data_IF_713454450373
#
_entry.id   IF_713454450373
#
_cell.length_a   1.000
_cell.length_b   1.000
_cell.length_c   1.000
_cell.angle_alpha   90.00
_cell.angle_beta   90.00
_cell.angle_gamma   90.00
#
_symmetry.space_group_name_H-M   'P 1'
#
loop_
_entity.id
_entity.type
_entity.pdbx_description
1 polymer ?
#
# COMPACT_ATOMS: atom_id res chain seq x y z
N UNK A 1 11.52 -10.61 12.07
CA UNK A 1 10.57 -10.10 12.23
C UNK A 1 10.80 -8.63 12.86
N UNK A 2 11.59 -8.43 14.18
CA UNK A 2 11.07 -7.01 14.70
C UNK A 2 12.12 -5.82 13.68
N UNK A 3 13.19 -6.74 13.00
CA UNK A 3 13.56 -5.51 11.64
C UNK A 3 13.04 -4.90 10.82
N UNK A 4 11.94 -5.81 10.43
CA UNK A 4 10.97 -5.32 9.27
C UNK A 4 10.45 -4.26 10.01
N UNK A 5 9.13 -5.00 10.99
CA UNK A 5 8.43 -4.12 12.08
C UNK A 5 9.03 -2.71 12.53
N UNK A 6 10.09 -2.63 12.69
CA UNK A 6 11.52 -1.66 12.99
C UNK A 6 11.50 -0.35 11.73
N UNK A 7 11.71 -0.95 10.63
CA UNK A 7 11.94 -0.13 9.55
C UNK A 7 9.96 0.14 8.89
N UNK A 8 9.44 -0.41 9.26
CA UNK A 8 7.79 0.23 8.62
C UNK A 8 7.60 1.07 9.46
N UNK A 9 8.01 1.15 10.88
CA UNK A 9 8.07 2.24 11.89
C UNK A 9 8.42 3.73 11.07
N UNK A 10 9.45 3.35 10.69
CA UNK A 10 10.65 4.43 9.91
C UNK A 10 9.91 4.85 8.76
N UNK A 11 9.65 4.17 8.10
CA UNK A 11 8.76 4.68 6.60
C UNK A 11 7.91 5.70 7.47
N UNK A 12 6.83 5.21 8.57
CA UNK A 12 5.57 6.13 8.51
C UNK A 12 6.07 7.12 9.37
N UNK A 13 6.68 7.11 10.17
CA UNK A 13 7.60 8.45 10.92
C UNK A 13 7.83 9.35 9.77
N UNK A 14 8.30 9.29 8.66
CA UNK A 14 8.44 9.93 7.36
C UNK A 14 7.56 10.18 6.33
N UNK A 15 5.98 10.13 7.11
CA UNK A 15 4.58 10.95 6.33
C UNK A 15 4.13 11.87 7.57
N UNK A 16 4.67 13.13 7.00
CA UNK A 16 4.24 14.67 7.93
C UNK A 16 3.26 15.26 7.40
N UNK A 17 1.56 15.25 7.39
CA UNK A 17 1.04 15.97 7.01
C UNK A 17 0.59 17.22 7.31
N UNK A 18 1.21 17.54 8.63
CA UNK A 18 0.34 19.23 9.01
C UNK A 18 1.73 19.59 9.48
N UNK A 19 1.82 21.29 9.75
CA UNK A 19 2.71 21.99 9.87
C UNK A 19 3.72 22.01 8.85
N UNK A 20 3.44 22.49 7.78
CA UNK A 20 4.59 22.47 6.66
C UNK A 20 5.79 21.06 7.39
N UNK A 21 5.28 20.22 7.26
CA UNK A 21 5.87 19.02 7.69
C UNK A 21 6.83 18.54 8.92
N UNK A 22 6.12 19.67 9.98
CA UNK A 22 6.40 18.74 11.50
C UNK A 22 5.85 18.32 12.01
N UNK A 23 4.23 17.88 11.74
CA UNK A 23 3.65 16.74 12.57
C UNK A 23 3.27 16.12 11.31
N UNK A 24 3.63 14.74 11.81
CA UNK A 24 4.29 13.50 11.28
C UNK A 24 3.72 12.15 11.78
N UNK A 25 2.96 10.84 11.39
CA UNK A 25 2.56 10.01 11.74
C UNK A 25 3.28 9.13 12.48
N UNK A 26 2.64 8.84 14.13
CA UNK A 26 3.60 7.66 14.94
C UNK A 26 3.06 6.62 14.33
N UNK A 27 4.52 5.80 13.78
CA UNK A 27 5.05 5.33 13.05
C UNK A 27 4.22 3.86 14.51
N UNK A 28 4.83 3.69 15.49
CA UNK A 28 4.87 3.38 16.41
C UNK A 28 3.63 2.73 16.82
N UNK A 29 2.67 3.83 16.46
CA UNK A 29 1.45 3.91 17.48
C UNK A 29 0.32 2.99 16.14
N UNK A 30 0.64 3.39 14.93
CA UNK A 30 -0.27 2.92 14.08
C UNK A 30 0.60 1.42 13.38
N UNK A 31 1.50 1.19 13.76
CA UNK A 31 2.63 -0.14 13.08
C UNK A 31 1.41 -1.45 13.14
N UNK A 32 0.57 -1.93 13.97
CA UNK A 32 -0.74 -3.15 13.74
C UNK A 32 -1.18 -2.80 12.50
N UNK A 33 -1.82 -1.76 12.90
CA UNK A 33 -2.57 -1.66 11.60
C UNK A 33 -1.60 -1.36 9.90
N UNK A 34 -0.91 -0.65 10.11
CA UNK A 34 -0.09 -1.19 8.76
C UNK A 34 0.87 -2.23 8.44
N UNK A 35 0.96 -3.03 9.62
CA UNK A 35 1.08 -4.12 9.13
C UNK A 35 0.06 -5.72 8.61
N UNK A 36 -1.24 -5.15 9.09
CA UNK A 36 -2.36 -5.57 8.32
C UNK A 36 -3.00 -5.44 7.16
N UNK A 37 -3.01 -3.99 6.61
CA UNK A 37 -3.01 -3.35 5.45
C UNK A 37 -1.89 -4.23 4.37
N UNK A 38 -0.86 -3.58 5.28
CA UNK A 38 0.13 -4.58 3.82
C UNK A 38 0.45 -5.91 4.08
N UNK A 39 -0.01 -6.86 4.96
CA UNK A 39 -0.01 -7.98 4.59
C UNK A 39 -1.68 -8.70 3.97
N UNK A 40 -2.55 -7.54 4.36
CA UNK A 40 -3.90 -8.03 3.86
C UNK A 40 -3.79 -7.68 2.13
N UNK A 41 -3.22 -6.89 1.98
CA UNK A 41 -2.95 -6.80 0.54
C UNK A 41 -2.40 -7.47 -0.19
N UNK A 42 -1.13 -8.12 0.17
CA UNK A 42 -0.47 -8.80 -0.66
C UNK A 42 -1.02 -10.07 -0.53
N UNK A 43 -1.80 -10.59 0.77
CA UNK A 43 -2.52 -12.00 0.14
C UNK A 43 -3.71 -12.03 -0.64
N UNK A 44 -4.56 -10.49 -0.19
CA UNK A 44 -5.33 -10.23 -1.46
C UNK A 44 -5.23 -10.45 -2.82
N UNK A 45 -3.98 -9.39 -3.02
CA UNK A 45 -3.28 -9.50 -4.48
C UNK A 45 -3.37 -11.27 -4.80
N UNK A 46 -2.90 -11.41 -3.87
CA UNK A 46 -2.44 -13.48 -4.15
C UNK A 46 -3.69 -14.31 -4.65
N UNK A 47 -4.40 -13.90 -3.88
CA UNK A 47 -5.73 -14.34 -4.08
C UNK A 47 -6.35 -14.00 -4.90
N UNK A 48 -6.53 -12.94 -5.72
CA UNK A 48 -6.93 -12.25 -7.26
C UNK A 48 -5.87 -13.10 -8.02
N UNK A 49 -4.79 -13.32 -8.13
CA UNK A 49 -4.41 -13.85 -9.24
C UNK A 49 -4.86 -15.31 -9.24
N UNK A 50 -4.54 -16.20 -7.92
CA UNK A 50 -4.80 -17.32 -8.09
C UNK A 50 -6.49 -17.53 -8.50
N UNK A 51 -7.10 -16.83 -8.41
CA UNK A 51 -8.40 -16.63 -9.03
C UNK A 51 -8.78 -16.96 -10.53
N UNK A 52 -7.49 -16.59 -11.06
CA UNK A 52 -7.45 -16.28 -13.02
C UNK A 52 -6.95 -17.43 -13.47
N UNK A 53 -6.06 -18.16 -12.50
CA UNK A 53 -5.20 -19.80 -12.65
C UNK A 53 -6.54 -20.77 -12.57
N UNK A 54 -6.56 -21.00 -14.05
CA UNK A 54 -8.31 -21.96 -14.72
C UNK A 54 -7.77 -22.76 -14.50
N UNK A 55 -6.32 -23.49 -15.45
CA UNK A 55 -5.87 -24.64 -15.17
C UNK A 55 -5.38 -25.30 -14.20
N UNK A 56 -5.12 -24.11 -13.20
CA UNK A 56 -4.20 -24.69 -11.83
C UNK A 56 -3.04 -24.95 -11.98
N UNK A 57 -2.34 -24.34 -12.65
CA UNK A 57 -0.91 -25.13 -13.05
C UNK A 57 0.31 -24.25 -12.11
N UNK A 58 -0.50 -22.65 -11.49
CA UNK A 58 0.42 -21.63 -10.93
C UNK A 58 0.83 -20.80 -11.57
N UNK A 59 0.46 -20.56 -12.79
CA UNK A 59 0.71 -19.26 -13.57
C UNK A 59 -0.17 -18.80 -14.11
N UNK A 60 -0.21 -17.62 -14.32
CA UNK A 60 -1.31 -17.15 -15.20
C UNK A 60 -0.74 -16.77 -16.84
N UNK A 61 -1.60 -17.38 -17.76
CA UNK A 61 -1.13 -17.64 -19.06
C UNK A 61 -1.90 -16.17 -19.59
N UNK A 62 -1.58 -15.84 -20.85
CA UNK A 62 -2.02 -14.55 -21.13
C UNK A 62 -3.68 -14.24 -21.73
N UNK A 63 -4.36 -15.89 -21.65
CA UNK A 63 -5.70 -15.98 -22.01
C UNK A 63 -6.70 -16.14 -20.97
N UNK A 64 -5.37 -16.33 -19.81
CA UNK A 64 -6.25 -16.40 -18.33
C UNK A 64 -5.60 -14.64 -17.96
N UNK A 65 -5.27 -13.91 -18.29
CA UNK A 65 -5.11 -12.43 -17.41
C UNK A 65 -6.69 -11.76 -17.73
N UNK A 66 -6.88 -11.07 -16.70
CA UNK A 66 -8.07 -10.37 -16.55
C UNK A 66 -8.26 -9.13 -17.34
N UNK A 67 -9.54 -9.23 -17.88
CA UNK A 67 -9.45 -8.17 -19.40
C UNK A 67 -9.14 -6.75 -18.88
N UNK A 68 -8.70 -5.89 -20.11
CA UNK A 68 -8.14 -4.53 -19.74
C UNK A 68 -9.80 -3.96 -20.10
N UNK A 69 -10.65 -3.25 -18.89
CA UNK A 69 -11.30 -2.31 -18.82
C UNK A 69 -11.46 -1.15 -18.41
N UNK A 70 -11.63 0.10 -19.55
CA UNK A 70 -11.62 1.20 -19.59
C UNK A 70 -9.98 1.94 -19.58
N UNK A 71 -8.80 0.90 -20.39
CA UNK A 71 -7.68 1.32 -20.58
C UNK A 71 -6.72 0.86 -19.65
N UNK A 72 -7.64 0.29 -18.53
CA UNK A 72 -6.80 -0.18 -17.21
C UNK A 72 -6.76 -1.82 -17.35
N UNK A 73 -5.61 -2.38 -16.64
CA UNK A 73 -5.58 -3.91 -16.88
C UNK A 73 -6.00 -3.83 -15.34
N UNK A 74 -6.12 -5.70 -15.14
CA UNK A 74 -6.65 -6.36 -14.14
C UNK A 74 -6.14 -6.03 -12.44
N UNK A 75 -4.83 -5.87 -12.73
CA UNK A 75 -3.81 -5.60 -11.79
C UNK A 75 -4.14 -4.41 -11.25
N UNK A 76 -4.16 -3.27 -12.17
CA UNK A 76 -4.17 -1.66 -12.03
C UNK A 76 -5.51 -1.54 -11.37
N UNK A 77 -6.64 -2.19 -11.92
CA UNK A 77 -7.69 -1.94 -11.11
C UNK A 77 -7.87 -2.75 -9.65
N UNK A 78 -7.62 -3.86 -9.52
CA UNK A 78 -7.02 -4.18 -8.35
C UNK A 78 -6.66 -2.92 -6.94
N UNK A 79 -5.38 -2.52 -7.71
CA UNK A 79 -4.83 -1.45 -6.62
C UNK A 79 -5.31 0.22 -6.39
N UNK A 80 -6.34 0.09 -8.12
CA UNK A 80 -7.18 1.35 -7.38
C UNK A 80 -8.36 1.01 -6.97
N UNK A 81 -8.97 0.01 -6.48
CA UNK A 81 -10.19 -0.42 -5.61
C UNK A 81 -9.29 -0.41 -4.39
N UNK A 82 -7.98 -0.72 -4.00
CA UNK A 82 -7.92 -0.53 -2.81
C UNK A 82 -8.06 0.83 -2.22
N UNK A 83 -7.31 1.98 -3.28
CA UNK A 83 -7.30 3.40 -3.51
C UNK A 83 -8.44 3.86 -2.96
N UNK A 84 -9.63 3.04 -3.57
CA UNK A 84 -10.70 3.90 -3.21
C UNK A 84 -11.55 3.77 -2.21
N UNK A 85 -11.48 2.47 -1.35
CA UNK A 85 -11.90 2.32 -0.43
C UNK A 85 -11.19 3.46 1.20
N UNK A 86 -10.25 3.82 0.54
CA UNK A 86 -9.86 4.75 1.63
C UNK A 86 -9.77 6.17 0.81
N UNK A 87 -10.09 6.42 -0.18
CA UNK A 87 -10.92 7.56 -0.64
C UNK A 87 -11.52 8.67 0.22
N UNK A 88 -10.93 9.37 0.95
CA UNK A 88 -11.44 10.34 2.03
C UNK A 88 -10.66 11.40 2.25
N UNK A 89 -11.86 12.64 2.58
CA UNK A 89 -10.84 14.32 2.87
C UNK A 89 -11.22 14.37 4.34
N UNK A 90 -10.02 14.78 4.75
CA UNK A 90 -10.60 15.13 6.58
C UNK A 90 -10.42 16.24 6.56
N UNK A 91 -10.90 17.13 7.64
CA UNK A 91 -10.61 18.49 8.13
C UNK A 91 -8.79 18.92 8.84
N UNK A 92 -8.09 19.91 8.84
CA UNK A 92 -6.91 19.60 9.59
C UNK A 92 -7.19 18.91 10.99
N UNK A 93 -7.87 20.01 11.48
CA UNK A 93 -8.31 19.65 13.40
C UNK A 93 -8.53 17.71 13.42
N UNK A 94 -9.77 17.34 12.72
CA UNK A 94 -9.68 15.70 12.77
C UNK A 94 -8.23 15.39 12.38
N UNK A 95 -7.38 15.37 11.22
CA UNK A 95 -6.50 14.96 10.78
C UNK A 95 -5.18 14.77 12.10
N UNK A 96 -5.14 15.87 12.32
CA UNK A 96 -4.31 16.45 14.19
C UNK A 96 -4.62 15.42 15.26
N UNK A 97 -6.17 15.19 15.46
CA UNK A 97 -6.51 14.61 16.40
C UNK A 97 -6.06 13.12 16.05
N UNK A 98 -6.39 12.83 14.99
CA UNK A 98 -5.99 11.41 14.67
C UNK A 98 -4.76 10.69 14.55
N UNK A 99 -3.52 11.76 14.25
CA UNK A 99 -2.04 11.36 14.49
C UNK A 99 -1.60 11.35 15.93
N UNK A 100 -2.90 12.42 17.47
CA UNK A 100 -2.09 11.81 18.71
C UNK A 100 -2.84 10.95 18.75
N UNK A 101 -3.45 10.28 19.26
CA UNK A 101 -4.64 8.97 19.31
C UNK A 101 -5.12 8.05 18.69
N UNK A 102 -5.28 7.85 17.27
CA UNK A 102 -5.91 6.82 16.63
C UNK A 102 -4.62 6.04 16.29
N UNK A 103 -4.82 4.35 16.48
CA UNK A 103 -3.80 3.38 15.81
C UNK A 103 -4.19 3.57 14.30
N UNK A 104 -5.09 3.92 13.86
CA UNK A 104 -4.82 3.96 12.35
C UNK A 104 -4.05 5.38 11.10
N UNK A 105 -3.29 4.91 10.58
CA UNK A 105 -2.84 5.84 10.02
C UNK A 105 -3.87 6.70 8.69
N UNK A 106 -3.36 8.05 8.39
CA UNK A 106 -4.58 8.43 7.74
C UNK A 106 -4.55 8.18 6.35
N UNK A 107 -5.93 7.73 5.36
CA UNK A 107 -6.25 7.24 4.22
C UNK A 107 -5.23 7.39 3.54
N UNK A 108 -4.60 8.91 2.77
CA UNK A 108 -3.39 8.26 1.76
C UNK A 108 -2.40 7.39 2.17
N UNK A 109 -2.47 7.39 3.33
CA UNK A 109 -0.86 6.67 3.73
C UNK A 109 -1.02 5.52 3.90
N UNK A 110 -2.51 4.74 4.49
CA UNK A 110 -2.81 3.51 3.95
C UNK A 110 -2.97 3.12 2.66
N UNK A 111 -2.94 3.77 1.84
CA UNK A 111 -2.85 3.57 0.16
C UNK A 111 -1.03 3.38 -0.19
N UNK A 112 -1.13 5.28 -0.16
CA UNK A 112 0.82 5.04 -0.33
C UNK A 112 1.48 4.32 0.39
N UNK A 113 1.37 4.58 1.50
CA UNK A 113 2.82 3.91 2.22
C UNK A 113 2.64 2.54 2.43
N UNK A 114 1.77 1.68 1.96
CA UNK A 114 1.27 -0.01 1.41
C UNK A 114 1.88 -0.19 0.45
N UNK A 115 1.43 0.03 -0.89
CA UNK A 115 1.33 0.13 -2.19
C UNK A 115 3.09 0.15 -3.04
N UNK A 116 3.90 1.38 -2.18
CA UNK A 116 5.19 1.12 -2.34
C UNK A 116 6.14 0.26 -1.81
N UNK A 117 5.38 -0.58 -0.96
CA UNK A 117 5.98 -2.00 -0.06
C UNK A 117 6.00 -3.23 -1.65
N UNK A 118 5.22 -3.52 -2.78
CA UNK A 118 4.41 -4.14 -3.21
C UNK A 118 5.03 -4.39 -4.51
N UNK A 119 6.01 -5.10 -4.71
CA UNK A 119 6.63 -5.39 -6.19
C UNK A 119 5.30 -5.10 -7.54
N UNK A 120 4.37 -5.49 -6.96
CA UNK A 120 3.29 -6.06 -7.68
C UNK A 120 2.94 -4.50 -8.01
N UNK A 121 2.85 -4.07 -7.58
CA UNK A 121 2.36 -2.41 -7.69
C UNK A 121 3.46 -1.67 -8.73
N UNK A 122 4.39 -1.76 -8.18
CA UNK A 122 5.59 -0.98 -9.35
C UNK A 122 5.15 -1.74 -10.82
N UNK A 123 5.21 -3.11 -10.94
CA UNK A 123 4.92 -3.62 -12.60
C UNK A 123 3.60 -3.14 -12.94
N UNK A 124 2.39 -3.10 -12.39
CA UNK A 124 0.86 -3.09 -12.57
C UNK A 124 0.90 -1.23 -13.56
N UNK A 125 1.36 -0.44 -12.53
CA UNK A 125 2.12 1.43 -12.73
C UNK A 125 3.22 1.33 -13.88
N UNK A 126 4.08 0.91 -14.15
CA UNK A 126 5.91 1.27 -14.85
C UNK A 126 6.20 1.85 -13.47
N UNK A 127 6.49 1.92 -12.21
CA UNK A 127 6.66 2.64 -11.10
C UNK A 127 8.34 2.62 -11.73
N UNK A 128 8.80 3.70 -11.98
CA UNK A 128 10.56 4.08 -11.49
C UNK A 128 11.21 5.01 -10.41
N UNK A 129 12.25 4.82 -10.25
CA UNK A 129 12.52 5.96 -9.65
C UNK A 129 12.51 7.32 -9.88
N UNK A 130 12.25 8.10 -11.03
CA UNK A 130 11.69 9.18 -11.22
C UNK A 130 10.65 9.35 -10.64
N UNK A 131 9.51 8.44 -10.24
CA UNK A 131 8.35 8.91 -9.17
C UNK A 131 8.58 8.95 -7.74
N UNK A 132 7.53 9.62 -7.32
CA UNK A 132 7.59 10.35 -5.76
C UNK A 132 7.36 8.75 -4.81
N UNK A 133 6.59 8.23 -4.90
CA UNK A 133 6.31 6.65 -4.68
C UNK A 133 7.42 5.94 -4.45
N UNK A 134 8.46 5.96 -5.40
CA UNK A 134 9.39 4.32 -5.39
C UNK A 134 10.04 4.93 -4.46
N UNK A 135 10.86 4.05 -3.99
CA UNK A 135 11.49 3.55 -3.21
C UNK A 135 12.75 1.92 -3.43
N UNK A 136 13.77 1.83 -3.42
CA UNK A 136 14.81 0.99 -3.77
C UNK A 136 14.39 -0.27 -3.37
N UNK A 137 13.90 -1.94 -4.04
CA UNK A 137 13.79 -3.36 -4.07
C UNK A 137 14.14 -3.29 -2.22
N UNK A 138 15.67 -3.21 -2.47
CA UNK A 138 16.14 -3.61 -0.67
C UNK A 138 15.64 -2.76 0.53
N UNK A 139 14.57 -1.76 0.01
CA UNK A 139 14.19 -1.18 1.09
C UNK A 139 12.75 -1.35 1.67
N UNK A 140 11.69 -2.13 0.74
CA UNK A 140 10.19 -2.41 0.44
C UNK A 140 10.03 -3.86 1.63
N UNK A 141 9.29 -3.00 2.07
CA UNK A 141 9.11 -4.31 3.34
C UNK A 141 8.21 -5.37 3.17
N UNK A 142 8.56 -6.33 3.47
CA UNK A 142 7.63 -7.70 3.24
C UNK A 142 7.76 -8.89 4.64
N UNK A 143 6.29 -8.59 5.19
CA UNK A 143 6.43 -8.79 6.61
C UNK A 143 6.57 -10.37 6.96
N UNK A 144 5.86 -11.23 5.66
CA UNK A 144 5.96 -12.89 5.56
C UNK A 144 5.97 -12.94 4.34
#
# INVERSE_FOLDING_TARGET
FKAKTGALVEQYNAFCPLDEGETCVNGALTLGENIGDLGGLSMAYKAYKLSLDTDGDGTISPDEEAPVLDGLSGDQRFFLSWAQVWRSKYREEATRRQLLTDPHSPPNYRVNGIVRNLDEWYDAFGVTAEDALYIPPEQRIRIW
#
